data_IF_927698290489
#
_entry.id   IF_927698290489
#
_cell.length_a   1.000
_cell.length_b   1.000
_cell.length_c   1.000
_cell.angle_alpha   90.00
_cell.angle_beta   90.00
_cell.angle_gamma   90.00
#
_symmetry.space_group_name_H-M   'P 1'
#
loop_
_entity.id
_entity.type
_entity.pdbx_description
1 polymer ?
#
# COMPACT_ATOMS: atom_id res chain seq x y z
N UNK A 1 -20.67 -23.44 27.76
CA UNK A 1 -19.40 -23.57 26.51
C UNK A 1 -18.12 -22.81 28.37
N UNK A 2 -17.07 -23.65 28.47
CA UNK A 2 -16.11 -23.26 29.29
C UNK A 2 -15.86 -22.18 29.43
N UNK A 3 -15.33 -21.19 30.08
CA UNK A 3 -14.35 -19.76 29.82
C UNK A 3 -13.46 -19.97 29.52
N UNK A 4 -12.46 -20.80 29.73
CA UNK A 4 -11.34 -21.03 28.79
C UNK A 4 -11.25 -21.13 27.62
N UNK A 5 -12.61 -21.79 26.72
CA UNK A 5 -12.49 -22.21 25.44
C UNK A 5 -13.46 -20.49 24.80
N UNK A 6 -13.99 -19.69 25.44
CA UNK A 6 -14.05 -18.14 24.63
C UNK A 6 -13.14 -17.04 25.08
N UNK A 7 -11.79 -17.76 26.24
CA UNK A 7 -10.86 -16.83 26.47
C UNK A 7 -9.76 -17.28 24.78
N UNK A 8 -9.85 -18.84 24.62
CA UNK A 8 -9.16 -19.21 23.33
C UNK A 8 -9.76 -18.57 22.38
N UNK A 9 -10.90 -18.12 21.98
CA UNK A 9 -11.77 -18.24 20.95
C UNK A 9 -11.05 -16.38 20.43
N UNK A 10 -11.12 -15.61 21.65
CA UNK A 10 -10.72 -14.10 21.43
C UNK A 10 -9.22 -13.92 21.22
N UNK A 11 -8.38 -14.62 21.66
CA UNK A 11 -6.72 -15.11 21.54
C UNK A 11 -6.86 -14.97 19.60
N UNK A 12 -7.57 -16.16 19.25
CA UNK A 12 -7.53 -16.33 17.76
C UNK A 12 -8.27 -15.20 16.80
N UNK A 13 -8.81 -14.54 17.55
CA UNK A 13 -9.73 -13.52 16.78
C UNK A 13 -8.84 -12.53 16.50
N UNK A 14 -7.76 -12.16 17.80
CA UNK A 14 -7.31 -11.10 17.77
C UNK A 14 -6.13 -11.15 17.51
N UNK A 15 -5.81 -12.31 16.73
CA UNK A 15 -4.52 -12.57 16.10
C UNK A 15 -4.83 -12.75 14.70
N UNK A 16 -6.21 -13.16 14.32
CA UNK A 16 -6.14 -13.09 13.14
C UNK A 16 -6.77 -11.36 12.69
N UNK A 17 -7.51 -10.75 13.27
CA UNK A 17 -7.97 -9.59 12.51
C UNK A 17 -6.89 -8.55 13.24
N UNK A 18 -5.48 -8.88 14.25
CA UNK A 18 -4.82 -8.03 14.24
C UNK A 18 -3.99 -7.88 13.41
N UNK A 19 -3.21 -9.56 12.96
CA UNK A 19 -2.12 -9.37 11.69
C UNK A 19 -3.12 -8.94 10.20
N UNK A 20 -4.13 -9.18 10.18
CA UNK A 20 -5.09 -8.57 9.34
C UNK A 20 -4.81 -7.29 8.94
N UNK A 21 -5.14 -6.17 10.42
CA UNK A 21 -5.32 -4.69 10.32
C UNK A 21 -3.79 -4.32 9.81
N UNK A 22 -2.81 -4.94 10.29
CA UNK A 22 -1.59 -4.08 10.54
C UNK A 22 -0.88 -4.64 8.86
N UNK A 23 -1.21 -5.83 8.06
CA UNK A 23 -1.14 -5.88 7.15
C UNK A 23 -1.61 -4.77 6.06
N UNK A 24 -3.26 -4.46 6.12
CA UNK A 24 -3.87 -3.67 5.12
C UNK A 24 -3.49 -2.35 5.74
N UNK A 25 -2.64 -1.75 6.88
CA UNK A 25 -1.96 -0.15 7.77
C UNK A 25 -0.63 -0.47 6.54
N UNK A 26 -0.42 -1.27 6.52
CA UNK A 26 1.62 -1.45 5.84
C UNK A 26 1.36 -1.51 4.44
N UNK A 27 0.66 -1.96 4.00
CA UNK A 27 -0.15 -1.83 2.45
C UNK A 27 -0.62 -0.24 1.76
N UNK A 28 -1.36 0.24 3.03
CA UNK A 28 -2.33 1.40 3.10
C UNK A 28 -0.93 2.65 2.58
N UNK A 29 0.21 2.79 3.59
CA UNK A 29 1.51 3.24 3.74
C UNK A 29 2.20 2.89 2.57
N UNK A 30 2.23 1.74 2.11
CA UNK A 30 2.89 1.75 0.54
C UNK A 30 2.24 1.79 -1.03
N UNK A 31 1.71 2.80 -1.07
CA UNK A 31 1.26 2.63 -2.50
C UNK A 31 1.89 1.98 -3.26
N UNK A 32 1.30 1.13 -4.36
CA UNK A 32 1.70 0.60 -5.40
C UNK A 32 2.66 1.54 -6.49
N UNK A 33 1.38 2.62 -6.22
CA UNK A 33 2.07 3.64 -7.87
C UNK A 33 2.95 4.00 -7.50
N UNK A 34 3.61 4.09 -5.89
CA UNK A 34 4.80 4.61 -5.66
C UNK A 34 6.06 4.50 -5.76
N UNK A 35 5.56 2.83 -5.82
CA UNK A 35 6.88 1.87 -5.01
C UNK A 35 7.69 0.77 -6.64
N UNK A 36 6.37 0.99 -7.19
CA UNK A 36 6.74 0.33 -8.89
C UNK A 36 7.91 1.20 -9.84
N UNK A 37 7.94 0.65 -11.16
CA UNK A 37 8.88 1.23 -12.13
C UNK A 37 8.05 2.14 -12.60
N UNK A 38 6.54 2.38 -12.80
CA UNK A 38 5.40 3.00 -13.06
C UNK A 38 5.20 4.52 -12.33
N UNK A 39 5.57 4.59 -11.05
CA UNK A 39 6.00 5.76 -10.59
C UNK A 39 6.29 6.57 -10.74
N UNK A 40 7.40 6.01 -11.18
CA UNK A 40 9.13 6.26 -11.08
C UNK A 40 8.86 7.08 -13.16
N UNK A 41 8.20 7.12 -13.98
CA UNK A 41 8.12 7.33 -14.85
C UNK A 41 7.13 8.24 -15.05
N UNK A 42 6.40 8.53 -14.41
CA UNK A 42 5.30 9.56 -14.66
C UNK A 42 6.29 10.81 -14.04
N UNK A 43 7.21 10.92 -13.50
CA UNK A 43 7.88 11.87 -12.35
C UNK A 43 9.59 12.61 -13.63
N UNK A 44 9.62 11.11 -14.57
CA UNK A 44 10.48 11.37 -15.76
C UNK A 44 9.88 11.69 -16.83
N UNK A 45 8.87 11.44 -17.38
CA UNK A 45 7.91 11.98 -18.69
C UNK A 45 7.49 13.64 -18.22
N UNK A 46 7.02 14.17 -17.08
CA UNK A 46 7.12 15.19 -16.64
C UNK A 46 8.01 15.96 -16.87
N UNK A 47 9.53 15.31 -16.80
CA UNK A 47 10.12 16.51 -17.00
C UNK A 47 10.91 16.63 -18.65
N UNK A 48 10.29 15.38 -19.80
CA UNK A 48 10.92 16.11 -20.91
C UNK A 48 9.93 16.65 -21.64
N UNK A 49 8.67 16.87 -21.47
CA UNK A 49 7.40 17.43 -22.23
C UNK A 49 7.90 19.20 -22.26
N UNK A 50 8.70 19.81 -21.93
CA UNK A 50 8.42 21.09 -22.28
C UNK A 50 9.33 21.22 -23.22
N UNK A 51 10.25 20.89 -23.51
CA UNK A 51 11.22 20.93 -24.17
C UNK A 51 10.98 20.63 -25.78
N UNK A 52 10.23 19.07 -25.80
CA UNK A 52 10.04 19.14 -26.84
C UNK A 52 8.90 20.10 -27.67
N UNK A 53 8.21 21.04 -27.29
CA UNK A 53 7.13 21.39 -27.32
C UNK A 53 7.31 23.00 -28.25
N UNK A 54 8.68 23.31 -27.68
CA UNK A 54 9.07 24.78 -27.96
C UNK A 54 10.39 24.67 -29.00
N UNK A 55 11.28 23.50 -29.58
CA UNK A 55 11.64 23.22 -30.80
C UNK A 55 11.74 23.13 -31.93
N UNK A 56 9.90 23.18 -32.23
CA UNK A 56 8.65 23.13 -33.29
C UNK A 56 8.02 24.52 -34.02
N UNK A 57 8.17 25.56 -33.53
CA UNK A 57 7.84 26.97 -33.34
C UNK A 57 8.35 28.31 -34.08
#
# INVERSE_FOLDING_TARGET
MTGQAIAMMVVYLLIVWGGLLFGVVLMATHSDETSGVLGRTEEATAAELPQAVEEQS
#
